data_IF_086080982287
#
_entry.id   IF_086080982287
#
_cell.length_a   1.000
_cell.length_b   1.000
_cell.length_c   1.000
_cell.angle_alpha   90.00
_cell.angle_beta   90.00
_cell.angle_gamma   90.00
#
_symmetry.space_group_name_H-M   'P 1'
#
loop_
_entity.id
_entity.type
_entity.pdbx_description
1 polymer ?
#
# COMPACT_ATOMS: atom_id res chain seq x y z
N UNK A 1 2.90 -13.40 -22.17
CA UNK A 1 1.43 -12.41 -21.62
C UNK A 1 1.54 -12.41 -20.28
N UNK A 2 1.62 -13.27 -19.65
CA UNK A 2 0.73 -13.04 -18.74
C UNK A 2 1.99 -12.30 -17.25
N UNK A 3 3.31 -12.67 -17.19
CA UNK A 3 4.00 -11.52 -16.35
C UNK A 3 4.52 -10.37 -16.31
N UNK A 4 3.47 -9.73 -17.70
CA UNK A 4 3.74 -8.49 -18.00
C UNK A 4 2.17 -8.39 -17.76
N UNK A 5 1.14 -8.54 -17.27
CA UNK A 5 0.14 -8.05 -16.93
C UNK A 5 -0.32 -8.41 -14.81
N UNK A 6 0.21 -9.09 -14.69
CA UNK A 6 0.72 -9.27 -12.96
C UNK A 6 0.87 -8.21 -12.26
N UNK A 7 1.88 -7.49 -12.35
CA UNK A 7 1.85 -6.20 -11.68
C UNK A 7 1.34 -4.73 -11.72
N UNK A 8 0.27 -4.90 -13.02
CA UNK A 8 -1.01 -3.89 -13.13
C UNK A 8 -1.79 -4.36 -12.56
N UNK A 9 -2.36 -6.01 -12.52
CA UNK A 9 -3.52 -5.93 -11.58
C UNK A 9 -3.55 -5.80 -10.20
N UNK A 10 -2.46 -6.37 -9.86
CA UNK A 10 -1.59 -6.02 -8.52
C UNK A 10 -1.86 -4.27 -8.39
N UNK A 11 -1.57 -3.62 -8.82
CA UNK A 11 -1.54 -2.21 -8.71
C UNK A 11 -2.84 -1.62 -8.65
N UNK A 12 -3.79 -2.26 -9.85
CA UNK A 12 -5.09 -1.87 -9.69
C UNK A 12 -6.17 -2.15 -8.53
N UNK A 13 -5.86 -3.56 -8.11
CA UNK A 13 -6.53 -4.23 -6.89
C UNK A 13 -5.85 -2.98 -6.02
N UNK A 14 -4.76 -2.54 -5.89
CA UNK A 14 -4.16 -1.92 -4.44
C UNK A 14 -4.52 -0.34 -4.69
N UNK A 15 -4.67 0.39 -5.59
CA UNK A 15 -5.07 1.39 -6.28
C UNK A 15 -6.83 1.73 -5.78
N UNK A 16 -7.70 0.38 -6.01
CA UNK A 16 -8.71 0.28 -5.17
C UNK A 16 -9.12 0.52 -3.59
N UNK A 17 -8.23 -0.34 -3.39
CA UNK A 17 -7.51 -0.46 -1.32
C UNK A 17 -7.82 0.64 -1.05
N UNK A 18 -6.34 1.27 -1.38
CA UNK A 18 -6.04 2.71 -0.96
C UNK A 18 -6.92 3.46 -1.31
N UNK A 19 -7.77 3.41 -2.34
CA UNK A 19 -9.10 4.52 -2.57
C UNK A 19 -9.71 4.41 -1.40
N UNK A 20 -10.55 3.60 -1.19
CA UNK A 20 -11.84 2.74 -0.34
C UNK A 20 -11.31 3.12 0.94
N UNK A 21 -10.11 2.93 1.15
CA UNK A 21 -10.04 3.11 2.85
C UNK A 21 -9.74 4.66 2.69
N UNK A 22 -8.99 5.44 2.16
CA UNK A 22 -9.08 6.89 2.13
C UNK A 22 -10.18 7.83 2.18
N UNK A 23 -10.79 7.31 1.69
CA UNK A 23 -12.43 7.95 1.26
C UNK A 23 -12.99 7.56 2.47
N UNK A 24 -13.06 6.50 3.06
CA UNK A 24 -14.18 6.03 4.52
C UNK A 24 -13.69 6.57 5.43
N UNK A 25 -11.94 6.53 5.55
CA UNK A 25 -11.59 7.07 6.91
C UNK A 25 -11.90 9.11 6.95
N UNK A 26 -11.96 9.74 5.38
CA UNK A 26 -12.34 11.24 5.20
C UNK A 26 -14.08 11.41 5.46
N UNK A 27 -14.86 10.35 5.06
CA UNK A 27 -16.05 10.63 5.55
C UNK A 27 -16.46 10.46 6.86
N UNK A 28 -16.03 9.68 7.66
CA UNK A 28 -15.76 9.37 8.73
C UNK A 28 -15.28 10.00 9.45
N UNK A 29 -14.23 10.84 9.09
CA UNK A 29 -13.00 11.45 9.95
C UNK A 29 -13.50 11.89 11.20
N UNK A 30 -14.38 11.91 12.01
CA UNK A 30 -14.48 12.27 13.38
C UNK A 30 -14.05 11.26 14.54
N UNK A 31 -14.84 9.96 13.37
CA UNK A 31 -15.10 8.50 13.94
C UNK A 31 -13.61 8.16 13.79
N UNK A 32 -12.63 8.39 12.75
CA UNK A 32 -11.63 7.36 12.56
C UNK A 32 -10.35 8.15 13.35
N UNK A 33 -10.46 9.82 14.01
CA UNK A 33 -10.31 10.73 14.68
C UNK A 33 -10.13 9.69 16.20
N UNK A 34 -11.28 9.64 16.17
CA UNK A 34 -11.70 8.97 17.90
C UNK A 34 -11.40 7.61 18.21
N UNK A 35 -11.00 7.22 17.42
CA UNK A 35 -10.83 5.64 17.20
C UNK A 35 -8.84 5.10 17.25
N UNK A 36 -8.31 6.15 16.59
CA UNK A 36 -6.92 6.50 17.47
C UNK A 36 -6.88 7.39 18.50
N UNK A 37 -7.39 7.85 18.86
CA UNK A 37 -7.33 8.46 20.09
C UNK A 37 -7.54 7.59 20.86
N UNK A 38 -8.18 6.26 21.23
CA UNK A 38 -8.69 5.07 21.82
C UNK A 38 -7.33 4.48 21.71
N UNK A 39 -6.65 4.27 20.81
CA UNK A 39 -5.25 3.44 20.73
C UNK A 39 -4.51 4.09 21.90
N UNK A 40 -3.38 3.54 22.99
CA UNK A 40 -2.84 4.14 23.60
C UNK A 40 -1.27 4.51 22.70
N UNK A 41 -0.88 3.78 21.44
CA UNK A 41 0.13 3.89 20.84
C UNK A 41 -0.04 5.48 20.13
N UNK A 42 -1.40 5.53 19.35
CA UNK A 42 -1.50 6.77 18.24
C UNK A 42 -2.14 7.71 19.06
N UNK A 43 -2.66 7.84 20.23
CA UNK A 43 -3.71 9.49 21.27
C UNK A 43 -2.95 10.34 21.01
N UNK A 44 -1.55 10.17 21.50
CA UNK A 44 -0.87 11.35 21.58
C UNK A 44 -0.58 12.13 19.97
N UNK A 45 -1.02 11.47 18.99
CA UNK A 45 -0.44 12.24 17.50
C UNK A 45 -2.05 11.52 16.61
N UNK A 46 -3.07 11.64 17.50
CA UNK A 46 -4.27 11.04 16.63
C UNK A 46 -4.45 12.16 15.50
N UNK A 47 -4.77 13.48 16.25
CA UNK A 47 -5.21 14.26 15.07
C UNK A 47 -4.51 14.45 13.63
N UNK A 48 -3.29 14.52 14.17
CA UNK A 48 -1.90 14.09 12.62
C UNK A 48 -2.21 13.06 12.04
N UNK A 49 -2.54 12.09 12.89
CA UNK A 49 -2.66 10.43 11.85
C UNK A 49 -3.76 10.45 10.95
N UNK A 50 -5.19 11.11 11.98
CA UNK A 50 -6.35 11.35 11.28
C UNK A 50 -6.12 11.85 9.95
N UNK A 51 -5.47 12.93 9.16
CA UNK A 51 -4.94 13.86 8.41
C UNK A 51 -4.07 13.28 7.56
N UNK A 52 -2.79 12.69 7.76
CA UNK A 52 -1.45 12.00 7.72
C UNK A 52 -1.77 11.20 6.44
N UNK A 53 -2.89 10.23 7.38
CA UNK A 53 -3.20 8.76 7.14
C UNK A 53 -3.83 8.28 5.87
N UNK A 54 -5.00 8.90 5.48
CA UNK A 54 -6.19 9.23 4.38
C UNK A 54 -4.93 9.79 3.10
N UNK A 55 -4.28 11.12 3.31
CA UNK A 55 -3.77 11.84 2.06
C UNK A 55 -2.10 10.87 2.09
N UNK A 56 -1.83 10.02 2.61
CA UNK A 56 -0.61 8.88 2.47
C UNK A 56 -1.49 8.01 1.55
N UNK A 57 -2.32 7.12 1.79
CA UNK A 57 -3.59 6.06 0.75
C UNK A 57 -3.45 7.04 -0.43
N UNK A 58 -4.14 8.12 -0.61
CA UNK A 58 -3.77 8.94 -1.85
C UNK A 58 -2.94 9.15 -2.50
N UNK A 59 -1.79 9.56 -2.27
CA UNK A 59 -0.63 9.71 -2.82
C UNK A 59 -0.14 8.16 -3.26
N UNK A 60 -0.54 7.24 -2.55
CA UNK A 60 0.08 5.89 -3.01
C UNK A 60 -0.76 5.46 -4.20
N UNK A 61 -1.82 5.35 -4.17
CA UNK A 61 -2.85 4.91 -5.22
C UNK A 61 -2.53 5.92 -6.19
N UNK A 62 -2.03 7.93 -6.35
CA UNK A 62 -1.90 7.88 -7.35
C UNK A 62 -0.57 7.57 -8.30
N UNK A 63 0.52 7.20 -7.15
CA UNK A 63 1.94 6.58 -7.86
C UNK A 63 1.46 5.11 -8.01
N UNK A 64 0.43 4.37 -8.26
CA UNK A 64 0.19 2.98 -8.78
C UNK A 64 -0.15 3.21 -9.91
N UNK A 65 -1.39 3.91 -10.02
CA UNK A 65 -2.53 4.47 -11.23
C UNK A 65 -1.02 4.65 -12.16
N UNK A 66 -0.06 5.85 -12.07
CA UNK A 66 0.52 6.22 -12.88
C UNK A 66 1.74 5.10 -13.42
N UNK A 67 2.08 4.47 -14.66
CA UNK A 67 2.71 3.33 -14.88
C UNK A 67 4.14 3.98 -15.02
N UNK A 68 4.22 4.92 -14.84
CA UNK A 68 6.12 5.75 -14.46
C UNK A 68 6.58 5.69 -13.16
N UNK A 69 5.60 5.93 -12.38
CA UNK A 69 5.61 6.05 -10.72
C UNK A 69 5.17 4.56 -10.18
N UNK A 70 4.55 3.24 -10.85
CA UNK A 70 4.24 2.31 -10.38
C UNK A 70 5.09 1.72 -9.23
N UNK A 71 6.78 1.33 -9.74
CA UNK A 71 7.56 0.75 -8.91
C UNK A 71 7.67 1.37 -7.33
N UNK A 72 7.49 2.65 -7.40
CA UNK A 72 7.49 3.58 -6.24
C UNK A 72 6.08 3.20 -5.60
N UNK A 73 5.36 3.21 -6.37
CA UNK A 73 3.80 3.24 -5.76
C UNK A 73 3.75 1.81 -4.92
N UNK A 74 4.79 0.35 -5.19
CA UNK A 74 4.55 -0.70 -5.20
C UNK A 74 4.92 -0.95 -3.76
N UNK A 75 6.13 -0.36 -3.83
CA UNK A 75 7.40 0.35 -2.67
C UNK A 75 6.48 0.66 -1.04
N UNK A 76 6.08 1.81 -2.13
CA UNK A 76 5.17 2.56 -1.05
C UNK A 76 3.45 1.64 -0.26
N UNK A 77 3.74 0.92 -0.79
CA UNK A 77 2.48 0.42 -0.50
C UNK A 77 2.59 -1.02 0.16
N UNK A 78 3.84 -1.71 0.30
CA UNK A 78 4.31 -2.22 0.78
C UNK A 78 4.92 -2.08 1.93
N UNK A 79 5.78 -0.99 2.12
CA UNK A 79 5.72 -0.57 3.19
C UNK A 79 4.48 0.22 3.98
N UNK A 80 3.34 1.17 3.91
CA UNK A 80 2.58 1.17 4.17
C UNK A 80 1.08 -0.08 4.72
N UNK A 81 1.32 -1.19 4.06
CA UNK A 81 0.61 -2.33 4.48
C UNK A 81 1.26 -2.68 5.79
N UNK A 82 2.89 -2.91 5.65
CA UNK A 82 3.60 -4.02 5.81
C UNK A 82 3.17 -2.65 8.08
N UNK A 83 3.54 -1.72 7.56
CA UNK A 83 3.35 -0.73 8.97
C UNK A 83 1.39 -1.14 9.42
N UNK A 84 0.52 -1.28 8.73
CA UNK A 84 -0.71 -1.60 8.86
C UNK A 84 -0.74 -2.94 9.72
N UNK A 85 -0.17 -3.69 9.07
CA UNK A 85 0.29 -5.24 9.97
C UNK A 85 1.00 -5.07 11.09
N UNK A 86 2.05 -4.26 11.08
CA UNK A 86 2.32 -4.35 12.85
C UNK A 86 1.86 -3.36 13.75
N UNK A 87 0.88 -2.55 13.21
CA UNK A 87 -0.18 -1.88 14.07
C UNK A 87 -1.29 -2.50 14.50
N UNK A 88 -1.64 -3.76 13.66
CA UNK A 88 -3.31 -4.65 14.41
C UNK A 88 -2.15 -5.86 15.20
N UNK A 89 -1.04 -6.14 14.61
CA UNK A 89 -0.23 -6.85 15.61
C UNK A 89 -0.05 -6.52 17.04
N UNK A 90 0.19 -5.77 17.01
CA UNK A 90 0.96 -4.46 18.39
C UNK A 90 -0.56 -4.33 18.99
N UNK A 91 -1.87 -4.35 18.89
CA UNK A 91 -2.71 -3.99 19.20
C UNK A 91 -3.26 -5.30 20.15
N UNK A 92 -3.04 -6.98 19.13
CA UNK A 92 -4.13 -7.72 19.11
C UNK A 92 -2.82 -8.11 20.02
N UNK A 93 -1.81 -7.97 20.57
CA UNK A 93 -0.56 -8.36 21.44
C UNK A 93 -0.71 -7.08 23.04
N UNK A 94 -1.25 -6.29 22.89
CA UNK A 94 -0.93 -5.49 23.80
C UNK A 94 -1.98 -4.51 24.42
N UNK A 95 -3.52 -4.68 23.95
CA UNK A 95 -4.59 -4.41 24.27
C UNK A 95 -5.48 -5.51 24.79
N UNK A 96 -5.87 -5.22 26.22
CA UNK A 96 -6.66 -6.24 26.92
C UNK A 96 -8.43 -6.14 26.87
N UNK A 97 -8.88 -4.82 26.25
CA UNK A 97 -9.82 -4.70 24.93
C UNK A 97 -9.96 -4.46 23.85
N UNK A 98 -10.04 -4.33 23.20
CA UNK A 98 -10.04 -4.24 21.13
C UNK A 98 -10.98 -2.99 20.69
N UNK A 99 -10.63 -2.05 20.62
CA UNK A 99 -11.29 -0.68 19.97
C UNK A 99 -12.09 -1.00 18.87
N UNK A 100 -13.45 -1.11 18.83
CA UNK A 100 -14.33 -1.19 17.49
C UNK A 100 -13.37 -0.88 16.42
N UNK A 101 -13.71 -1.74 15.31
CA UNK A 101 -13.07 -1.45 13.89
C UNK A 101 -14.46 -0.30 13.34
N UNK A 102 -13.72 0.52 13.09
CA UNK A 102 -14.43 1.55 11.70
C UNK A 102 -14.03 1.81 10.76
N UNK A 103 -14.36 1.58 9.42
CA UNK A 103 -13.76 1.73 8.08
C UNK A 103 -14.33 1.22 7.12
N UNK A 104 -15.91 1.44 6.96
CA UNK A 104 -17.07 0.97 6.17
C UNK A 104 -16.57 -0.59 6.14
N UNK A 105 -16.47 -1.02 4.98
CA UNK A 105 -16.90 -2.98 4.86
C UNK A 105 -15.69 -3.20 5.82
N UNK A 106 -14.15 -2.52 5.96
CA UNK A 106 -13.50 -3.36 7.07
C UNK A 106 -13.97 -3.29 8.44
N UNK A 107 -14.82 -2.59 8.89
CA UNK A 107 -15.98 -2.70 10.21
C UNK A 107 -16.41 -3.80 10.36
N UNK A 108 -16.92 -4.11 9.30
CA UNK A 108 -17.64 -5.86 9.79
C UNK A 108 -16.24 -6.87 9.63
N UNK A 109 -15.20 -6.60 9.10
CA UNK A 109 -14.11 -7.78 9.70
C UNK A 109 -13.59 -7.72 11.11
N UNK A 110 -13.60 -8.95 11.83
CA UNK A 110 -12.97 -9.15 12.81
C UNK A 110 -11.62 -8.78 12.52
N UNK A 111 -10.42 -8.52 14.30
CA UNK A 111 -9.41 -8.00 13.95
C UNK A 111 -8.28 -9.03 13.36
N UNK A 112 -8.65 -10.54 13.22
CA UNK A 112 -7.87 -11.43 12.89
C UNK A 112 -8.04 -11.71 11.44
N UNK A 113 -9.29 -11.26 10.82
CA UNK A 113 -9.65 -11.08 9.55
C UNK A 113 -8.92 -10.41 8.72
N UNK A 114 -9.02 -8.86 9.30
CA UNK A 114 -7.89 -7.80 9.41
C UNK A 114 -6.66 -8.05 9.11
N UNK A 115 -6.18 -8.92 9.91
CA UNK A 115 -4.54 -9.19 10.05
C UNK A 115 -4.16 -10.27 8.66
N UNK A 116 -5.11 -11.11 8.58
CA UNK A 116 -4.72 -12.21 7.27
C UNK A 116 -4.88 -10.98 6.20
N UNK A 117 -5.91 -10.39 5.86
CA UNK A 117 -6.27 -9.33 4.50
C UNK A 117 -4.85 -7.98 4.53
N UNK A 118 -4.28 -7.87 5.35
CA UNK A 118 -3.27 -6.84 5.61
C UNK A 118 -1.71 -8.25 5.21
N UNK A 119 -1.53 -8.94 5.74
CA UNK A 119 -0.63 -9.95 5.67
C UNK A 119 -0.37 -10.55 3.97
N UNK A 120 -1.79 -10.75 3.33
CA UNK A 120 -1.81 -11.24 2.01
C UNK A 120 -1.76 -9.93 0.98
N UNK A 121 -1.82 -8.85 1.26
CA UNK A 121 -2.01 -7.58 0.69
C UNK A 121 -0.54 -7.24 0.63
N UNK A 122 0.21 -7.25 1.57
CA UNK A 122 1.80 -6.97 1.79
C UNK A 122 2.57 -8.05 1.07
N UNK A 123 2.33 -9.37 1.33
CA UNK A 123 2.91 -10.43 -0.09
C UNK A 123 2.68 -9.82 -0.89
N UNK A 124 1.63 -9.70 -1.34
CA UNK A 124 0.62 -9.02 -3.28
C UNK A 124 1.51 -8.07 -3.66
N UNK A 125 2.00 -7.06 -2.94
CA UNK A 125 2.29 -5.97 -2.88
C UNK A 125 4.30 -5.84 -3.13
N UNK A 126 4.29 -7.13 -2.29
CA UNK A 126 5.95 -7.04 -2.42
C UNK A 126 6.42 -7.86 -3.92
N UNK A 127 5.25 -8.95 -3.99
CA UNK A 127 5.86 -9.99 -5.16
C UNK A 127 5.67 -8.82 -6.41
N UNK A 128 4.48 -8.13 -6.69
CA UNK A 128 4.07 -7.44 -7.93
C UNK A 128 5.60 -6.91 -7.56
N UNK A 129 5.96 -6.06 -6.74
CA UNK A 129 7.26 -5.08 -7.04
C UNK A 129 8.52 -5.14 -7.48
N UNK A 130 8.89 -7.06 -6.92
CA UNK A 130 9.83 -7.50 -6.94
C UNK A 130 10.11 -8.13 -9.00
N UNK A 131 8.74 -8.05 -9.20
CA UNK A 131 8.32 -8.90 -10.86
C UNK A 131 8.67 -7.58 -11.67
N UNK A 132 8.01 -5.93 -11.14
CA UNK A 132 7.66 -4.87 -11.94
C UNK A 132 9.38 -4.35 -11.85
N UNK A 133 10.57 -4.65 -10.84
CA UNK A 133 11.97 -4.65 -10.90
C UNK A 133 12.66 -4.93 -11.50
N UNK A 134 11.83 -6.49 -12.07
CA UNK A 134 12.91 -7.35 -12.80
C UNK A 134 12.58 -6.73 -14.39
N UNK A 135 11.28 -6.22 -14.78
CA UNK A 135 10.93 -5.96 -15.78
C UNK A 135 11.39 -4.55 -16.43
N UNK A 136 11.39 -4.30 -15.25
CA UNK A 136 12.15 -2.49 -15.89
C UNK A 136 13.88 -2.44 -15.99
N UNK A 137 14.40 -3.51 -15.32
CA UNK A 137 15.91 -3.75 -15.70
C UNK A 137 15.50 -4.70 -16.96
N UNK A 138 15.49 -5.51 -17.38
CA UNK A 138 14.86 -6.34 -18.33
C UNK A 138 14.94 -4.96 -19.83
N UNK A 139 13.87 -4.06 -19.68
CA UNK A 139 14.03 -3.47 -20.55
C UNK A 139 14.92 -2.22 -20.92
N UNK A 140 15.66 -1.84 -19.39
CA UNK A 140 16.88 -1.03 -19.71
C UNK A 140 17.47 -1.53 -20.14
N UNK A 141 18.32 -2.80 -20.45
CA UNK A 141 19.42 -4.12 -20.67
C UNK A 141 19.08 -4.04 -22.29
N UNK A 142 17.98 -4.41 -22.48
CA UNK A 142 17.84 -4.15 -23.93
C UNK A 142 17.42 -2.75 -24.92
N UNK A 143 16.88 -1.96 -23.95
CA UNK A 143 17.54 -0.36 -24.95
C UNK A 143 18.83 -0.30 -25.20
N UNK A 144 19.42 -0.38 -23.84
CA UNK A 144 20.81 -0.02 -24.15
C UNK A 144 22.11 -0.97 -25.41
N UNK A 145 21.15 -2.56 -24.99
CA UNK A 145 22.06 -3.50 -25.93
C UNK A 145 21.21 -2.62 -28.16
N UNK A 146 20.18 -2.25 -27.83
CA UNK A 146 19.79 -1.89 -28.78
C UNK A 146 20.44 -0.26 -29.80
N UNK A 147 20.93 0.53 -28.37
CA UNK A 147 21.45 1.50 -28.84
C UNK A 147 22.99 1.35 -28.77
N UNK A 148 23.42 0.73 -28.73
CA UNK A 148 25.09 -0.12 -29.15
C UNK A 148 25.13 -0.81 -29.98
N UNK A 149 23.80 -1.58 -30.70
CA UNK A 149 24.06 -1.91 -32.19
C UNK A 149 23.41 -0.71 -33.29
N UNK A 150 23.43 0.45 -32.96
CA UNK A 150 23.06 1.81 -33.62
C UNK A 150 23.88 2.29 -33.54
N UNK A 151 24.99 2.73 -32.67
CA UNK A 151 26.54 3.45 -33.01
C UNK A 151 27.09 2.29 -32.80
N UNK A 152 27.26 1.58 -33.63
CA UNK A 152 28.88 0.67 -33.84
C UNK A 152 30.16 1.29 -34.05
N UNK A 153 30.67 2.78 -34.02
CA UNK A 153 32.04 3.28 -33.62
C UNK A 153 32.05 4.75 -32.99
N UNK A 154 32.34 4.52 -31.57
CA UNK A 154 33.10 5.77 -31.07
C UNK A 154 33.94 5.13 -30.31
N UNK A 155 34.73 3.99 -30.41
CA UNK A 155 35.90 4.15 -29.58
C UNK A 155 36.96 4.89 -29.53
#
# INVERSE_FOLDING_TARGET
MLKRTIPSVVALLLVVLFLYTGISKLMEYTVFKEQISESPILAPIAPFVAWALPLAEFIVAILLFLPQWRLWGLYASFVMMLAFTGYVLAILSFSEELPCSCGGVLQEMSWQQHLVFNIVFTILALVAALMERKRRRAKHDNDDAANAAFHPGHA
#
